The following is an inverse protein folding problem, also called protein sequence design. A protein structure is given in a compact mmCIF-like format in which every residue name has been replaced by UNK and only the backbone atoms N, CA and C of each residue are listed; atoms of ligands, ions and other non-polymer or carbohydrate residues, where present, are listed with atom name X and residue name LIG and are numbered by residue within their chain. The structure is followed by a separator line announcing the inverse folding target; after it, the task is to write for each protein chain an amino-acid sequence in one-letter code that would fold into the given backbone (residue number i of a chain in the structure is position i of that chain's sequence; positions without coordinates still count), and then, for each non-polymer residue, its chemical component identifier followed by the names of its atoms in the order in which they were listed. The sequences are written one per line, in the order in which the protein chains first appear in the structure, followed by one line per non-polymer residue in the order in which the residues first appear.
data_IF_793660883304
#
_entry.id   IF_793660883304
#
_cell.length_a   1.000
_cell.length_b   1.000
_cell.length_c   1.000
_cell.angle_alpha   90.00
_cell.angle_beta   90.00
_cell.angle_gamma   90.00
#
_symmetry.space_group_name_H-M   'P 1'
#
loop_
_entity.id
_entity.type
_entity.pdbx_description
1 polymer ?
#
# COMPACT_ATOMS: atom_id res chain seq x y z
N UNK A 1 -34.48 -4.63 -4.60
CA UNK A 1 -32.99 -3.81 -4.38
C UNK A 1 -32.41 -3.08 -5.92
N UNK A 2 -32.43 -2.39 -6.35
CA UNK A 2 -32.01 -2.18 -7.38
C UNK A 2 -30.79 -2.18 -7.68
N UNK A 3 -29.82 -1.92 -9.15
CA UNK A 3 -28.41 -1.83 -9.75
C UNK A 3 -28.17 -0.49 -8.82
N UNK A 4 -29.14 0.26 -9.43
CA UNK A 4 -28.94 1.95 -8.77
C UNK A 4 -28.87 2.19 -7.40
N UNK A 5 -29.69 1.38 -6.19
CA UNK A 5 -29.06 1.80 -5.05
C UNK A 5 -27.83 1.39 -4.70
N UNK A 6 -27.18 0.45 -5.20
CA UNK A 6 -26.35 -0.24 -4.92
C UNK A 6 -25.40 0.85 -5.00
N UNK A 7 -25.46 1.13 -6.44
CA UNK A 7 -24.26 2.35 -7.39
C UNK A 7 -24.20 3.09 -6.30
N UNK A 8 -25.38 4.11 -5.78
CA UNK A 8 -25.33 5.15 -4.79
C UNK A 8 -24.83 4.94 -3.47
N UNK A 9 -24.91 3.62 -3.03
CA UNK A 9 -24.05 3.01 -1.81
C UNK A 9 -22.55 2.78 -1.77
N UNK A 10 -22.18 2.62 -2.77
CA UNK A 10 -20.99 2.37 -3.64
C UNK A 10 -20.17 3.73 -3.50
N UNK A 11 -20.99 4.66 -4.59
CA UNK A 11 -19.91 5.68 -4.23
C UNK A 11 -20.10 6.55 -3.19
N UNK A 12 -21.38 6.43 -2.06
CA UNK A 12 -20.77 7.38 -0.54
C UNK A 12 -19.62 6.51 -0.21
N UNK A 13 -19.35 4.92 -0.13
CA UNK A 13 -18.57 4.07 0.86
C UNK A 13 -17.12 4.96 -0.04
N UNK A 14 -16.92 5.04 -0.96
CA UNK A 14 -15.68 5.68 -1.85
C UNK A 14 -15.33 7.39 -1.01
N UNK A 15 -16.11 8.00 -1.51
CA UNK A 15 -16.22 8.66 -1.29
C UNK A 15 -15.66 9.14 0.05
N UNK A 16 -16.29 8.75 1.35
CA UNK A 16 -16.11 8.78 2.45
C UNK A 16 -14.69 7.92 2.75
N UNK A 17 -14.59 7.04 2.40
CA UNK A 17 -12.67 6.59 2.34
C UNK A 17 -11.85 7.63 1.67
N UNK A 18 -12.49 8.40 0.75
CA UNK A 18 -11.15 9.20 0.16
C UNK A 18 -11.39 10.57 0.97
N UNK A 19 -12.02 10.86 1.91
CA UNK A 19 -12.09 12.01 2.99
C UNK A 19 -11.49 11.69 4.00
N UNK A 20 -11.46 10.15 4.36
CA UNK A 20 -11.09 9.93 5.68
C UNK A 20 -9.75 9.74 5.21
N UNK A 21 -9.52 9.61 4.19
CA UNK A 21 -7.47 9.16 3.78
C UNK A 21 -7.00 10.21 3.98
N UNK A 22 -7.73 11.26 3.12
CA UNK A 22 -6.96 12.56 2.90
C UNK A 22 -6.72 13.30 4.59
N UNK A 23 -7.94 13.27 5.18
CA UNK A 23 -7.70 14.09 6.36
C UNK A 23 -7.06 13.44 7.55
N UNK A 24 -6.13 12.18 7.34
CA UNK A 24 -5.39 11.94 8.03
C UNK A 24 -3.90 12.78 7.62
N UNK A 25 -3.68 13.66 6.35
CA UNK A 25 -2.58 14.22 6.35
C UNK A 25 -2.89 15.77 5.75
N UNK A 26 -3.63 16.18 6.04
CA UNK A 26 -4.83 17.63 5.98
C UNK A 26 -4.35 18.10 7.45
N UNK A 27 -2.99 18.50 7.87
CA UNK A 27 -2.79 18.69 9.35
C UNK A 27 -3.72 20.36 9.28
N UNK A 28 -3.62 21.12 8.81
CA UNK A 28 -4.25 22.42 9.51
C UNK A 28 -5.88 22.14 9.00
N UNK A 29 -5.99 21.01 8.19
CA UNK A 29 -7.89 21.71 8.16
C UNK A 29 -8.37 22.06 6.91
N UNK A 30 -7.41 22.70 6.07
CA UNK A 30 -7.54 23.37 5.16
C UNK A 30 -8.12 23.09 4.03
N UNK A 31 -8.13 21.53 3.82
CA UNK A 31 -8.78 20.72 2.49
C UNK A 31 -7.18 21.00 1.59
N UNK A 32 -5.72 20.91 1.96
CA UNK A 32 -4.96 20.65 1.07
C UNK A 32 -3.54 19.77 1.88
N UNK A 33 -3.32 18.96 1.12
CA UNK A 33 -2.29 17.83 1.37
C UNK A 33 -1.18 18.09 0.70
N UNK A 34 0.43 18.38 1.43
CA UNK A 34 1.43 18.42 0.55
C UNK A 34 1.70 17.38 -0.69
N UNK A 35 2.22 17.40 -1.87
CA UNK A 35 1.95 16.25 -2.88
C UNK A 35 3.35 14.78 -2.70
N UNK A 36 3.92 14.91 -1.63
CA UNK A 36 4.77 14.26 -0.93
C UNK A 36 4.11 12.90 -0.26
N UNK A 37 3.09 13.34 0.03
CA UNK A 37 2.12 12.21 1.10
C UNK A 37 0.92 12.15 0.12
N UNK A 38 0.56 12.53 -1.24
CA UNK A 38 -0.10 11.70 -1.59
C UNK A 38 0.08 10.22 -2.07
N UNK A 39 1.58 9.98 -2.49
CA UNK A 39 1.26 8.40 -2.74
C UNK A 39 0.58 7.42 -1.93
N UNK A 40 1.29 8.44 -0.14
CA UNK A 40 0.62 7.40 0.96
C UNK A 40 -0.60 6.94 1.02
N UNK A 41 -1.15 8.32 0.83
CA UNK A 41 -2.68 8.17 0.57
C UNK A 41 -3.30 7.21 -0.33
N UNK A 42 -2.62 7.05 -1.77
CA UNK A 42 -3.63 6.23 -2.41
C UNK A 42 -3.15 4.83 -2.14
N UNK A 43 -2.01 4.58 -1.60
CA UNK A 43 -1.49 3.21 -1.13
C UNK A 43 -2.53 2.42 -0.22
N UNK A 44 -2.95 3.61 0.73
CA UNK A 44 -3.65 3.43 1.93
C UNK A 44 -5.34 3.13 1.26
N UNK A 45 -5.57 3.93 0.58
CA UNK A 45 -6.95 3.75 -0.34
C UNK A 45 -7.09 2.67 -1.11
N UNK A 46 -6.19 1.88 -0.92
CA UNK A 46 -5.88 0.07 -1.63
C UNK A 46 -5.78 -0.47 -2.94
N UNK A 47 -5.08 0.78 -3.63
CA UNK A 47 -4.40 0.77 -5.07
C UNK A 47 -3.38 0.77 -4.93
N UNK A 48 -2.57 0.24 -6.00
CA UNK A 48 -1.07 0.17 -6.08
C UNK A 48 -0.69 0.44 -7.21
N UNK A 49 -0.98 1.96 -8.15
CA UNK A 49 -0.21 2.41 -9.28
C UNK A 49 1.26 1.94 -9.22
N UNK A 50 1.95 1.99 -10.27
CA UNK A 50 3.35 1.98 -10.31
C UNK A 50 3.78 3.66 -10.39
N UNK A 51 4.84 3.99 -10.17
CA UNK A 51 5.69 5.40 -10.15
C UNK A 51 5.37 5.97 -11.04
N UNK A 52 5.06 5.60 -12.45
CA UNK A 52 5.37 6.23 -13.32
C UNK A 52 2.92 7.03 -13.28
N UNK A 53 2.36 5.23 -13.31
CA UNK A 53 1.22 6.28 -13.19
C UNK A 53 0.97 6.84 -11.70
N UNK A 54 1.72 6.81 -10.52
CA UNK A 54 1.42 7.71 -9.93
C UNK A 54 1.27 8.69 -9.34
N UNK A 55 2.46 9.20 -10.91
CA UNK A 55 3.12 10.86 -11.00
C UNK A 55 2.08 11.33 -12.34
N UNK A 56 1.65 10.31 -13.27
CA UNK A 56 0.39 10.80 -14.02
C UNK A 56 -0.79 11.58 -13.03
N UNK A 57 -1.37 10.75 -12.49
CA UNK A 57 -2.34 10.62 -11.09
C UNK A 57 -2.06 12.06 -10.46
N UNK A 58 -1.06 12.66 -9.45
CA UNK A 58 -0.58 13.71 -9.02
C UNK A 58 -0.84 15.02 -10.00
N UNK A 59 -0.23 14.78 -10.88
CA UNK A 59 0.18 15.49 -12.33
C UNK A 59 -1.60 15.80 -12.65
N UNK A 60 -2.62 15.07 -12.75
CA UNK A 60 -3.58 15.05 -12.61
C UNK A 60 -4.39 16.48 -12.16
N UNK A 61 -4.13 16.17 -10.78
CA UNK A 61 -4.29 16.81 -9.37
C UNK A 61 -3.98 18.06 -9.45
N UNK A 62 -2.52 17.76 -10.32
CA UNK A 62 -1.95 19.46 -9.53
C UNK A 62 -2.97 20.53 -10.38
N UNK A 63 -2.60 22.04 -9.50
CA UNK A 63 -2.78 23.39 -10.36
C UNK A 63 -1.84 23.39 -11.74
N UNK A 64 -2.66 24.72 -12.64
CA UNK A 64 -1.93 24.66 -13.65
C UNK A 64 -0.79 25.18 -13.46
N UNK A 65 -0.13 26.27 -11.64
CA UNK A 65 1.07 26.54 -11.58
C UNK A 65 1.07 25.36 -10.23
N UNK A 66 2.02 24.90 -10.09
CA UNK A 66 2.09 24.04 -9.02
C UNK A 66 2.75 24.53 -7.76
N UNK A 67 1.88 24.23 -6.75
CA UNK A 67 2.18 25.24 -5.31
C UNK A 67 2.72 23.93 -4.46
N UNK A 68 2.87 22.80 -5.04
CA UNK A 68 3.56 21.36 -4.03
C UNK A 68 2.35 21.38 -3.04
N UNK A 69 0.79 21.64 -2.90
CA UNK A 69 0.14 21.09 -2.63
C UNK A 69 -0.99 20.89 -3.00
N UNK A 70 -1.77 19.65 -3.02
CA UNK A 70 -2.98 19.23 -3.53
C UNK A 70 -4.21 19.94 -2.76
N UNK A 71 -5.43 20.18 -3.56
CA UNK A 71 -6.66 20.17 -2.94
C UNK A 71 -7.29 18.90 -3.04
N UNK A 72 -8.39 19.23 -1.68
CA UNK A 72 -9.02 17.43 -1.46
C UNK A 72 -9.57 17.35 -2.49
N UNK A 73 -10.86 18.92 -3.27
CA UNK A 73 -11.62 18.69 -4.31
C UNK A 73 -11.16 18.11 -5.65
N UNK A 74 -10.00 18.41 -6.21
CA UNK A 74 -9.41 17.59 -7.60
C UNK A 74 -8.99 16.31 -6.83
N UNK A 75 -8.11 16.20 -5.75
CA UNK A 75 -7.77 14.72 -5.33
C UNK A 75 -9.12 13.78 -5.11
N UNK A 76 -10.43 13.98 -4.72
CA UNK A 76 -11.27 13.17 -4.49
C UNK A 76 -11.99 13.48 -5.49
N UNK A 77 -12.10 14.10 -7.05
CA UNK A 77 -12.43 13.76 -8.35
C UNK A 77 -11.56 12.53 -8.67
N UNK A 78 -10.36 12.81 -9.19
CA UNK A 78 -9.42 11.62 -9.69
C UNK A 78 -9.87 10.25 -8.83
N UNK A 79 -9.40 10.53 -8.00
CA UNK A 79 -9.63 8.95 -6.50
C UNK A 79 -10.94 8.61 -7.32
N UNK A 80 -12.06 8.74 -6.52
CA UNK A 80 -13.41 8.54 -6.75
C UNK A 80 -13.59 7.90 -8.56
N UNK A 81 -13.18 8.27 -9.56
CA UNK A 81 -13.01 8.06 -10.85
C UNK A 81 -12.22 6.56 -10.46
N UNK A 82 -11.04 6.65 -9.89
CA UNK A 82 -10.38 5.14 -9.82
C UNK A 82 -10.67 4.47 -9.34
N UNK A 83 -10.89 4.50 -7.84
CA UNK A 83 -11.55 3.74 -7.19
C UNK A 83 -12.53 2.77 -7.41
N UNK A 84 -14.16 4.19 -8.75
CA UNK A 84 -15.34 3.20 -9.27
C UNK A 84 -14.76 2.35 -10.03
N UNK A 85 -14.02 3.13 -10.97
CA UNK A 85 -13.75 2.38 -12.03
C UNK A 85 -12.11 0.76 -11.96
N UNK A 86 -12.45 0.71 -10.26
CA UNK A 86 -11.40 -0.68 -10.14
C UNK A 86 -9.90 -0.42 -10.92
N UNK A 87 -9.52 0.91 -11.21
CA UNK A 87 -8.04 1.15 -11.57
C UNK A 87 -6.61 0.94 -10.60
N UNK A 88 -6.06 0.17 -11.23
CA UNK A 88 -4.61 -0.40 -10.12
C UNK A 88 -4.76 -0.75 -9.40
N UNK A 89 -5.67 -1.86 -8.87
CA UNK A 89 -5.88 -2.82 -7.97
C UNK A 89 -4.80 -3.81 -7.78
N UNK A 90 -4.75 -3.87 -6.16
CA UNK A 90 -3.99 -4.65 -5.68
C UNK A 90 -3.62 -6.15 -6.42
N UNK A 91 -2.11 -6.36 -6.48
CA UNK A 91 -2.17 -7.64 -6.78
C UNK A 91 -2.66 -8.98 -5.94
N UNK A 92 -3.64 -10.14 -6.60
CA UNK A 92 -3.86 -11.22 -5.78
C UNK A 92 -2.79 -12.02 -4.82
N UNK A 93 -3.48 -12.58 -3.82
CA UNK A 93 -2.12 -13.36 -3.14
C UNK A 93 -1.51 -14.69 -4.11
N UNK A 94 -2.40 -15.15 -4.97
CA UNK A 94 -1.77 -16.17 -5.55
C UNK A 94 -0.99 -15.45 -6.59
N UNK A 95 -1.12 -14.81 -6.94
CA UNK A 95 -0.10 -14.51 -8.02
C UNK A 95 1.14 -13.73 -7.50
N UNK A 96 1.02 -13.24 -6.17
CA UNK A 96 2.35 -12.60 -5.34
C UNK A 96 3.26 -13.93 -4.77
N UNK A 97 2.17 -15.22 -4.20
CA UNK A 97 3.02 -16.49 -3.85
C UNK A 97 3.99 -16.76 -5.07
N UNK A 98 3.04 -17.18 -6.32
CA UNK A 98 3.34 -17.34 -7.80
C UNK A 98 5.03 -17.00 -7.97
N UNK A 99 4.81 -15.53 -8.29
CA UNK A 99 6.07 -14.45 -7.78
C UNK A 99 7.47 -15.44 -7.11
N UNK A 100 6.73 -15.17 -5.65
CA UNK A 100 7.61 -15.60 -4.53
C UNK A 100 8.38 -17.37 -4.77
N UNK A 101 7.84 -18.18 -5.38
CA UNK A 101 7.75 -19.42 -5.96
C UNK A 101 8.69 -19.33 -7.08
N UNK A 102 8.84 -18.60 -7.84
CA UNK A 102 9.97 -18.44 -8.66
C UNK A 102 10.90 -18.28 -8.29
N UNK A 103 11.39 -17.23 -7.51
CA UNK A 103 12.56 -17.48 -6.40
C UNK A 103 13.32 -18.85 -5.84
N UNK A 104 12.01 -19.37 -5.62
CA UNK A 104 12.30 -19.66 -4.80
C UNK A 104 12.74 -21.56 -5.23
N UNK A 105 13.02 -22.07 -6.52
CA UNK A 105 12.86 -23.43 -7.00
C UNK A 105 13.05 -24.66 -6.26
N UNK A 106 13.80 -24.48 -5.44
CA UNK A 106 14.02 -25.85 -3.89
C UNK A 106 12.15 -25.89 -3.42
N UNK A 107 11.58 -24.87 -3.52
CA UNK A 107 10.11 -25.17 -2.62
C UNK A 107 10.49 -24.88 -1.35
N UNK A 108 11.55 -24.47 -1.00
CA UNK A 108 11.89 -24.34 0.89
C UNK A 108 10.48 -23.62 1.50
N UNK A 109 10.12 -22.87 0.77
CA UNK A 109 8.85 -22.01 1.58
C UNK A 109 9.48 -20.43 2.12
N UNK A 110 10.83 -20.44 1.20
CA UNK A 110 11.47 -18.74 1.88
C UNK A 110 12.50 -18.83 0.81
N UNK A 111 13.13 -17.40 0.96
CA UNK A 111 13.87 -16.54 0.30
C UNK A 111 14.72 -15.67 1.25
N UNK A 112 15.96 -16.00 0.95
CA UNK A 112 17.22 -15.24 1.80
C UNK A 112 17.22 -13.45 1.37
N UNK A 113 17.34 -13.10 2.79
CA UNK A 113 17.28 -11.64 2.72
C UNK A 113 18.49 -11.11 1.35
N UNK A 114 19.55 -11.21 1.59
CA UNK A 114 20.45 -11.03 0.32
C UNK A 114 20.07 -10.67 -0.90
N UNK A 115 18.94 -12.25 -1.42
CA UNK A 115 18.73 -12.32 -2.87
C UNK A 115 17.41 -11.22 -2.90
N UNK A 116 16.70 -11.18 -1.66
CA UNK A 116 15.69 -10.25 -2.26
C UNK A 116 16.03 -9.01 -2.21
N UNK A 117 16.56 -8.39 -1.41
CA UNK A 117 17.54 -7.40 -1.67
C UNK A 117 17.83 -7.26 -2.31
N UNK A 118 18.84 -7.49 -3.43
CA UNK A 118 19.47 -7.50 -4.97
C UNK A 118 18.74 -7.63 -6.07
N UNK A 119 17.20 -8.25 -6.01
CA UNK A 119 16.26 -8.20 -6.15
C UNK A 119 15.25 -7.01 -6.60
N UNK A 120 15.35 -6.28 -5.34
CA UNK A 120 14.04 -4.97 -5.41
C UNK A 120 15.04 -4.30 -5.65
N UNK A 121 16.35 -4.27 -5.27
CA UNK A 121 17.27 -2.59 -5.71
C UNK A 121 17.80 -2.91 -6.87
N UNK A 122 17.79 -3.84 -8.06
CA UNK A 122 18.19 -3.57 -9.22
C UNK A 122 17.65 -3.96 -10.48
N UNK A 123 15.74 -4.62 -9.87
CA UNK A 123 14.66 -4.83 -11.22
C UNK A 123 13.89 -4.69 -11.03
N UNK A 124 12.96 -3.79 -12.00
CA UNK A 124 12.03 -3.23 -12.11
C UNK A 124 11.72 -1.85 -11.43
N UNK A 125 10.97 -1.43 -10.67
CA UNK A 125 11.02 -0.34 -10.03
C UNK A 125 11.47 -0.47 -8.93
N UNK A 126 13.08 0.16 -8.78
CA UNK A 126 14.08 -0.48 -8.02
C UNK A 126 13.61 0.41 -6.42
N UNK A 127 13.96 -0.06 -5.58
CA UNK A 127 13.37 -0.08 -4.51
C UNK A 127 14.98 1.28 -3.82
N UNK A 128 14.79 2.24 -3.22
CA UNK A 128 15.39 3.00 -2.57
C UNK A 128 16.21 2.34 -0.99
N UNK A 129 17.27 2.90 -0.93
CA UNK A 129 17.91 2.41 0.49
C UNK A 129 16.71 2.42 1.79
N UNK A 130 15.99 3.43 1.88
CA UNK A 130 14.94 3.17 3.03
C UNK A 130 14.25 2.53 2.78
N UNK A 131 13.52 2.38 1.70
CA UNK A 131 12.35 1.25 1.31
C UNK A 131 13.04 -0.23 1.39
N UNK A 132 13.88 -0.45 1.04
CA UNK A 132 14.60 -1.73 1.28
C UNK A 132 14.76 -2.11 2.73
N UNK A 133 15.28 -0.92 3.33
CA UNK A 133 15.43 -1.39 5.16
C UNK A 133 14.62 -1.78 5.62
N UNK A 134 13.04 -0.94 5.36
CA UNK A 134 11.80 -0.80 5.78
C UNK A 134 11.54 -2.05 5.80
N UNK A 135 11.51 -2.46 4.37
CA UNK A 135 11.05 -3.73 3.87
C UNK A 135 11.64 -5.10 4.69
N UNK A 136 12.80 -5.19 4.85
CA UNK A 136 13.65 -5.96 5.19
C UNK A 136 13.47 -6.10 6.37
N UNK A 137 13.20 -5.24 7.46
CA UNK A 137 12.93 -5.63 8.91
C UNK A 137 11.67 -5.96 8.99
N UNK A 138 10.33 -5.32 8.53
CA UNK A 138 9.26 -6.20 8.24
C UNK A 138 8.77 -7.36 7.51
N UNK A 139 9.61 -7.81 6.76
CA UNK A 139 9.41 -9.23 5.86
C UNK A 139 10.34 -10.26 6.30
N UNK A 140 11.91 -10.14 7.06
CA UNK A 140 12.73 -10.87 6.79
C UNK A 140 12.39 -11.35 8.83
N UNK A 141 12.56 -12.80 8.56
CA UNK A 141 12.69 -12.96 10.55
C UNK A 141 14.27 -12.40 10.86
N UNK A 142 14.53 -11.98 11.75
CA UNK A 142 15.68 -11.43 12.11
C UNK A 142 16.82 -12.32 12.78
N UNK A 143 16.41 -13.48 13.00
CA UNK A 143 16.94 -14.54 13.63
C UNK A 143 17.97 -15.57 12.92
N UNK A 144 16.97 -16.04 11.29
CA UNK A 144 17.27 -16.91 10.43
C UNK A 144 17.58 -16.16 9.05
N UNK A 145 17.41 -14.54 9.07
CA UNK A 145 17.60 -13.95 7.87
C UNK A 145 17.23 -14.23 6.24
N UNK A 146 15.42 -15.39 6.85
CA UNK A 146 14.59 -15.77 5.71
C UNK A 146 13.41 -15.07 5.37
N UNK A 147 12.85 -14.67 4.03
CA UNK A 147 11.64 -14.29 4.58
C UNK A 147 11.03 -15.49 4.18
N UNK A 148 10.23 -15.68 5.50
CA UNK A 148 8.99 -16.58 5.01
C UNK A 148 7.55 -16.04 3.85
N UNK A 149 8.06 -16.57 2.41
CA UNK A 149 6.71 -15.60 1.65
C UNK A 149 5.64 -15.88 1.87
N UNK A 150 4.78 -17.26 2.25
CA UNK A 150 4.26 -17.38 2.75
C UNK A 150 2.94 -16.96 3.88
N UNK A 151 3.43 -16.45 4.82
CA UNK A 151 3.57 -15.61 6.52
C UNK A 151 3.29 -14.16 5.72
N UNK A 152 4.37 -13.71 4.77
CA UNK A 152 4.70 -12.19 4.63
C UNK A 152 3.39 -11.97 3.83
N UNK A 153 2.72 -12.97 2.75
CA UNK A 153 1.77 -12.73 1.99
C UNK A 153 0.11 -12.62 2.64
N UNK A 154 0.22 -13.46 4.05
CA UNK A 154 -0.79 -13.75 4.07
C UNK A 154 -0.97 -12.70 5.17
N UNK A 155 0.07 -11.63 5.68
CA UNK A 155 -0.10 -10.45 6.66
C UNK A 155 -0.33 -9.86 5.62
N UNK A 156 -0.32 -9.52 4.99
CA UNK A 156 0.38 -8.02 3.78
C UNK A 156 -1.26 -8.52 3.90
N UNK A 157 -2.33 -9.13 3.30
CA UNK A 157 -3.66 -9.26 3.47
C UNK A 157 -4.70 -9.09 4.52
N UNK A 158 -4.44 -9.17 5.63
CA UNK A 158 -5.17 -8.59 6.30
C UNK A 158 -5.41 -6.88 6.17
N UNK A 159 -6.27 -6.45 6.44
CA UNK A 159 -6.62 -5.07 6.34
C UNK A 159 -5.61 -4.30 7.95
N UNK A 160 -4.92 -3.32 7.39
CA UNK A 160 -4.48 -2.59 8.70
C UNK A 160 -5.30 -2.02 9.76
N UNK A 161 -5.35 -2.58 10.69
CA UNK A 161 -6.57 -2.40 11.43
C UNK A 161 -6.70 -3.76 12.80
N UNK A 162 -6.11 -4.54 12.73
CA UNK A 162 -6.25 -5.58 13.52
C UNK A 162 -4.75 -5.59 14.65
N UNK A 163 -4.30 -4.96 15.64
CA UNK A 163 -3.02 -5.27 16.39
C UNK A 163 -2.72 -7.01 16.78
N UNK A 164 -2.03 -7.17 16.33
CA UNK A 164 -1.61 -8.06 16.93
C UNK A 164 -1.81 -8.00 18.53
N UNK A 165 -2.31 -8.51 19.74
CA UNK A 165 -2.10 -8.28 20.88
C UNK A 165 -0.37 -9.62 21.24
N UNK A 166 -0.04 -8.48 21.51
CA UNK A 166 1.59 -9.26 21.57
C UNK A 166 1.03 -10.33 22.40
N UNK A 167 1.73 -11.83 22.17
CA UNK A 167 1.91 -13.13 23.58
C UNK A 167 2.04 -12.26 24.98
N UNK A 168 1.17 -12.71 25.10
CA UNK A 168 1.73 -12.34 27.04
C UNK A 168 2.65 -13.13 27.51
N UNK A 169 4.31 -12.88 27.56
CA UNK A 169 5.39 -13.73 28.42
C UNK A 169 4.66 -13.45 29.79
N UNK A 170 5.28 -15.10 29.90
CA UNK A 170 5.04 -16.12 31.19
C UNK A 170 5.45 -15.23 31.80
N UNK A 171 4.88 -14.82 33.05
CA UNK A 171 5.72 -14.04 34.74
C UNK A 171 6.30 -15.15 34.99
N UNK A 172 7.68 -15.56 35.33
CA UNK A 172 8.60 -16.40 36.27
C UNK A 172 8.28 -15.49 37.51
N UNK A 173 7.26 -16.40 38.35
CA UNK A 173 7.28 -16.22 39.75
C UNK A 173 8.75 -16.80 40.02
N UNK A 174 9.49 -16.45 40.78
CA UNK A 174 10.64 -17.39 42.36
C UNK A 174 10.15 -18.26 42.83
#
# INVERSE_FOLDING_TARGET
MGDQDQAAIKKKEVFKSIKEGFALFDRDGKGMCDVREIGTIVRHLGICPTEIELRDLITECEEEEPTGFIRFERFERMMSRVLLENQYPRDSEEKLLRAFRTLDPSNNGYVEAEKIKTLLTTHGERFSQEEIDDFLNFAVDSESGLLHYEDYVMQGARPRGTARSAPSQPTLSC
#
